data_IF_419059439176
#
_entry.id   IF_419059439176
#
_cell.length_a   1.000
_cell.length_b   1.000
_cell.length_c   1.000
_cell.angle_alpha   90.00
_cell.angle_beta   90.00
_cell.angle_gamma   90.00
#
_symmetry.space_group_name_H-M   'P 1'
#
loop_
_entity.id
_entity.type
_entity.pdbx_description
1 polymer ?
#
# COMPACT_ATOMS: atom_id res chain seq x y z
N UNK A 1 12.74 17.59 23.21
CA UNK A 1 12.74 17.22 21.76
C UNK A 1 12.53 15.78 22.25
N UNK A 2 11.66 15.33 20.53
CA UNK A 2 11.61 13.89 20.40
C UNK A 2 13.20 13.57 19.54
N UNK A 3 13.97 12.61 19.32
CA UNK A 3 15.21 12.45 18.88
C UNK A 3 14.54 11.01 17.88
N UNK A 4 14.76 11.28 16.57
CA UNK A 4 14.31 10.12 15.76
C UNK A 4 15.50 9.02 15.01
N UNK A 5 15.67 7.80 15.88
CA UNK A 5 16.96 7.19 15.40
C UNK A 5 16.10 6.14 14.60
N UNK A 6 17.10 6.10 13.11
CA UNK A 6 16.64 4.67 12.01
C UNK A 6 17.57 3.96 11.82
N UNK A 7 17.45 2.97 11.65
CA UNK A 7 18.37 1.52 11.59
C UNK A 7 17.98 0.96 10.03
N UNK A 8 18.91 1.70 9.20
CA UNK A 8 18.35 1.28 7.60
C UNK A 8 18.86 -0.47 7.20
N UNK A 9 19.02 -0.72 7.89
CA UNK A 9 19.44 -2.58 7.60
C UNK A 9 17.81 -3.30 8.16
N UNK A 10 17.36 -2.71 9.24
CA UNK A 10 16.30 -2.99 9.74
C UNK A 10 14.91 -2.72 8.76
N UNK A 11 15.41 -1.43 8.46
CA UNK A 11 13.74 -0.68 7.22
C UNK A 11 14.07 -1.51 5.74
N UNK A 12 15.08 -2.12 5.10
CA UNK A 12 15.86 -3.25 4.38
C UNK A 12 15.17 -4.48 4.39
N UNK A 13 15.54 -4.89 5.65
CA UNK A 13 14.81 -5.96 5.98
C UNK A 13 12.99 -6.02 5.76
N UNK A 14 12.51 -5.22 6.65
CA UNK A 14 11.23 -4.93 6.94
C UNK A 14 10.10 -4.76 5.41
N UNK A 15 11.28 -3.53 4.50
CA UNK A 15 10.87 -4.04 3.35
C UNK A 15 10.64 -4.96 2.63
N UNK A 16 11.73 -6.12 2.72
CA UNK A 16 11.69 -7.58 1.61
C UNK A 16 10.67 -8.28 2.59
N UNK A 17 10.28 -8.30 3.78
CA UNK A 17 9.44 -9.06 4.66
C UNK A 17 7.87 -8.40 4.11
N UNK A 18 7.66 -7.28 3.68
CA UNK A 18 6.57 -6.30 3.26
C UNK A 18 6.59 -6.95 1.74
N UNK A 19 7.26 -7.12 1.16
CA UNK A 19 7.15 -7.50 -0.31
C UNK A 19 6.87 -8.94 -0.67
N UNK A 20 7.19 -9.74 0.57
CA UNK A 20 6.47 -11.23 0.34
C UNK A 20 5.12 -11.47 0.96
N UNK A 21 4.68 -10.28 1.96
CA UNK A 21 3.55 -10.28 2.73
C UNK A 21 2.48 -9.33 0.96
N UNK A 22 2.99 -8.72 0.41
CA UNK A 22 2.04 -8.13 -0.34
C UNK A 22 1.83 -9.02 -1.88
N UNK A 23 3.03 -10.16 -2.15
CA UNK A 23 2.96 -10.91 -3.00
C UNK A 23 2.09 -12.22 -2.59
N UNK A 24 2.21 -12.61 -1.50
CA UNK A 24 0.94 -13.50 -1.00
C UNK A 24 -0.13 -13.23 -0.61
N UNK A 25 -0.58 -12.04 -0.46
CA UNK A 25 -2.03 -11.26 -0.35
C UNK A 25 -2.29 -11.23 -1.93
N UNK A 26 -1.25 -11.07 -2.86
CA UNK A 26 -1.54 -10.95 -4.54
C UNK A 26 -2.39 -12.11 -4.80
N UNK A 27 -1.33 -13.28 -4.37
CA UNK A 27 -1.70 -14.50 -4.83
C UNK A 27 -2.65 -15.34 -4.66
N UNK A 28 -3.32 -14.93 -3.22
CA UNK A 28 -4.63 -15.45 -2.50
C UNK A 28 -5.49 -14.54 -3.32
N UNK A 29 -5.37 -13.48 -2.89
CA UNK A 29 -6.91 -13.00 -3.91
C UNK A 29 -7.41 -13.03 -5.73
N UNK A 30 -6.29 -13.08 -6.45
CA UNK A 30 -6.06 -13.93 -7.59
C UNK A 30 -7.18 -15.44 -7.64
N UNK A 31 -6.34 -16.39 -6.70
CA UNK A 31 -6.69 -17.65 -5.73
C UNK A 31 -8.25 -17.55 -5.75
N UNK A 32 -8.87 -16.49 -5.23
CA UNK A 32 -10.46 -16.64 -3.98
C UNK A 32 -11.07 -15.50 -5.60
N UNK A 33 -10.11 -15.15 -6.27
CA UNK A 33 -11.11 -14.52 -6.97
C UNK A 33 -12.57 -14.74 -7.67
N UNK A 34 -12.03 -16.17 -8.63
CA UNK A 34 -13.69 -17.12 -8.79
C UNK A 34 -14.28 -17.70 -8.24
N UNK A 35 -13.78 -18.13 -7.17
CA UNK A 35 -14.92 -18.74 -6.06
C UNK A 35 -15.72 -17.88 -5.40
N UNK A 36 -15.10 -16.25 -5.13
CA UNK A 36 -16.18 -15.46 -4.34
C UNK A 36 -16.94 -14.44 -5.78
N UNK A 37 -16.93 -15.14 -6.94
CA UNK A 37 -17.77 -13.61 -6.95
C UNK A 37 -18.59 -14.78 -8.05
N UNK A 38 -18.50 -16.16 -7.82
CA UNK A 38 -19.61 -16.79 -8.70
C UNK A 38 -20.02 -17.99 -7.53
N UNK A 39 -20.67 -17.39 -6.50
CA UNK A 39 -21.83 -18.16 -5.02
C UNK A 39 -23.07 -18.84 -5.90
N UNK A 40 -22.97 -19.87 -5.91
CA UNK A 40 -24.57 -20.23 -6.21
C UNK A 40 -25.57 -20.25 -6.10
N UNK A 41 -26.63 -20.40 -6.20
CA UNK A 41 -27.46 -20.10 -5.05
C UNK A 41 -28.19 -21.45 -4.83
N UNK A 42 -28.40 -20.99 -3.05
CA UNK A 42 -29.15 -22.20 -2.49
C UNK A 42 -30.16 -23.11 -2.85
N UNK A 43 -31.15 -22.01 -3.79
CA UNK A 43 -32.39 -22.84 -3.81
C UNK A 43 -32.71 -21.90 -5.33
N UNK A 44 -33.65 -22.46 -5.66
CA UNK A 44 -34.65 -21.80 -7.09
C UNK A 44 -35.32 -20.73 -6.92
N UNK A 45 -35.56 -20.30 -5.81
CA UNK A 45 -36.40 -18.83 -6.09
C UNK A 45 -35.56 -17.41 -6.16
N UNK A 46 -36.50 -16.35 -6.66
CA UNK A 46 -35.76 -14.97 -6.78
C UNK A 46 -34.78 -14.56 -5.49
N UNK A 47 -35.29 -14.81 -4.32
CA UNK A 47 -34.65 -14.44 -2.87
C UNK A 47 -32.81 -15.06 -3.36
N UNK A 48 -32.91 -16.13 -3.41
CA UNK A 48 -31.62 -17.22 -3.04
C UNK A 48 -30.81 -16.51 -5.07
N UNK A 49 -31.33 -16.24 -5.59
CA UNK A 49 -30.66 -16.30 -6.78
C UNK A 49 -30.64 -14.37 -6.62
N UNK A 50 -31.35 -13.27 -6.29
CA UNK A 50 -30.63 -12.50 -5.64
C UNK A 50 -29.58 -11.92 -4.77
N UNK A 51 -29.49 -13.03 -3.63
CA UNK A 51 -28.53 -13.03 -2.21
C UNK A 51 -27.08 -13.42 -3.18
N UNK A 52 -27.08 -14.77 -3.91
CA UNK A 52 -25.80 -15.11 -5.00
C UNK A 52 -25.54 -13.73 -5.86
N UNK A 53 -26.36 -13.33 -6.01
CA UNK A 53 -26.00 -11.79 -7.19
C UNK A 53 -25.06 -10.88 -6.56
N UNK A 54 -26.21 -10.59 -5.15
CA UNK A 54 -25.11 -9.73 -4.44
C UNK A 54 -23.69 -9.97 -3.85
N UNK A 55 -23.49 -11.64 -3.28
CA UNK A 55 -22.53 -11.99 -3.18
C UNK A 55 -21.30 -11.55 -4.79
N UNK A 56 -21.79 -12.09 -5.51
CA UNK A 56 -20.71 -11.94 -6.70
C UNK A 56 -20.50 -10.62 -6.93
N UNK A 57 -21.38 -9.53 -6.30
CA UNK A 57 -20.89 -7.75 -7.11
C UNK A 57 -20.21 -7.55 -5.78
N UNK A 58 -20.54 -7.89 -4.37
CA UNK A 58 -19.75 -7.75 -3.61
C UNK A 58 -18.20 -8.12 -4.29
N UNK A 59 -18.33 -9.55 -4.34
CA UNK A 59 -16.80 -10.52 -4.64
C UNK A 59 -16.09 -9.58 -6.09
N UNK A 60 -16.69 -8.78 -6.78
CA UNK A 60 -15.93 -8.45 -7.58
C UNK A 60 -15.49 -6.89 -7.07
N UNK A 61 -16.34 -5.97 -6.45
CA UNK A 61 -15.89 -4.54 -5.87
C UNK A 61 -14.40 -4.71 -4.89
N UNK A 62 -14.32 -6.05 -3.97
CA UNK A 62 -13.37 -6.56 -3.50
C UNK A 62 -12.12 -6.80 -3.80
N UNK A 63 -12.24 -7.35 -5.33
CA UNK A 63 -11.10 -7.69 -5.92
C UNK A 63 -10.47 -6.32 -6.74
N UNK A 64 -11.43 -5.24 -6.91
CA UNK A 64 -10.90 -4.10 -7.57
C UNK A 64 -10.30 -3.10 -6.59
N UNK A 65 -10.89 -3.25 -4.83
CA UNK A 65 -10.59 -2.71 -4.14
C UNK A 65 -9.11 -3.33 -3.63
N UNK A 66 -8.69 -4.63 -3.76
CA UNK A 66 -7.79 -5.25 -3.67
C UNK A 66 -6.67 -5.14 -4.48
N UNK A 67 -6.96 -4.94 -5.28
CA UNK A 67 -6.05 -4.07 -6.86
C UNK A 67 -5.70 -2.83 -6.47
N UNK A 68 -6.15 -2.13 -5.94
CA UNK A 68 -5.84 -0.83 -5.79
C UNK A 68 -4.86 -0.84 -4.50
N UNK A 69 -5.54 -1.81 -3.20
CA UNK A 69 -5.22 -1.83 -2.08
C UNK A 69 -3.33 -2.44 -2.80
N UNK A 70 -3.06 -3.37 -3.53
CA UNK A 70 -2.00 -3.65 -3.95
C UNK A 70 -0.81 -2.88 -4.41
N UNK A 71 -1.25 -2.18 -5.39
CA UNK A 71 -0.54 -1.21 -6.01
C UNK A 71 0.16 0.09 -4.82
N UNK A 72 -1.07 0.32 -4.21
CA UNK A 72 -0.54 1.21 -3.03
C UNK A 72 0.75 0.53 -2.24
N UNK A 73 0.43 -0.65 -1.72
CA UNK A 73 1.43 -1.92 -0.96
C UNK A 73 3.01 -1.49 -1.37
N UNK A 74 2.83 -1.78 -3.22
CA UNK A 74 4.04 -1.94 -3.67
C UNK A 74 4.81 -0.46 -4.23
N UNK A 75 4.42 0.99 -3.67
CA UNK A 75 4.63 2.35 -3.54
C UNK A 75 4.92 2.07 -2.05
N UNK A 76 4.29 2.18 -1.51
CA UNK A 76 4.89 2.17 0.01
C UNK A 76 6.13 1.22 0.22
N UNK A 77 5.85 0.16 -0.03
CA UNK A 77 7.42 -0.90 -0.21
C UNK A 77 8.59 0.09 -0.25
N UNK A 78 8.77 0.37 -1.75
CA UNK A 78 9.46 1.21 -2.85
C UNK A 78 9.91 2.16 -1.84
N UNK A 79 8.73 3.04 -1.26
CA UNK A 79 9.56 4.44 -0.77
C UNK A 79 10.13 4.17 1.08
N UNK A 80 9.99 3.37 1.44
CA UNK A 80 10.61 2.79 2.52
C UNK A 80 12.15 2.35 1.87
N UNK A 81 12.26 1.56 0.91
CA UNK A 81 13.52 0.94 0.89
C UNK A 81 14.43 2.72 0.11
N UNK A 82 13.90 3.29 -0.29
CA UNK A 82 14.30 4.79 -1.15
C UNK A 82 14.43 5.47 0.48
N UNK A 83 13.98 5.41 1.33
CA UNK A 83 14.22 5.73 2.77
C UNK A 83 15.75 5.51 3.38
N UNK A 84 15.05 4.13 3.46
CA UNK A 84 16.04 2.98 3.81
C UNK A 84 17.73 3.91 3.37
N UNK A 85 17.99 3.63 2.48
CA UNK A 85 18.98 3.83 1.69
C UNK A 85 19.55 5.64 1.52
N UNK A 86 18.48 6.41 1.57
CA UNK A 86 18.66 7.67 2.27
C UNK A 86 19.69 8.11 3.68
N UNK A 87 19.02 7.23 4.54
CA UNK A 87 19.54 7.19 5.90
C UNK A 87 21.40 6.46 5.35
N UNK A 88 21.25 5.39 5.15
CA UNK A 88 22.62 4.73 4.75
C UNK A 88 23.39 5.49 4.35
N UNK A 89 23.01 6.37 3.11
CA UNK A 89 24.23 7.07 2.01
C UNK A 89 24.56 8.16 2.95
N UNK A 90 23.46 8.96 4.31
CA UNK A 90 24.32 9.73 5.06
C UNK A 90 25.28 9.61 6.14
N UNK A 91 24.90 7.81 6.77
CA UNK A 91 26.02 7.53 7.39
C UNK A 91 27.17 7.30 7.12
N UNK A 92 26.89 6.50 5.85
CA UNK A 92 28.62 6.57 5.13
C UNK A 92 29.55 8.11 4.48
N UNK A 93 28.42 8.88 4.38
CA UNK A 93 29.58 10.30 4.28
C UNK A 93 29.40 10.54 5.63
N UNK A 94 28.88 10.56 6.71
CA UNK A 94 29.54 10.78 8.00
C UNK A 94 30.65 10.14 8.28
N UNK A 95 31.02 9.26 8.58
CA UNK A 95 31.72 8.34 8.15
C UNK A 95 33.18 8.53 7.51
N UNK A 96 33.24 8.58 6.31
CA UNK A 96 34.20 8.68 5.72
C UNK A 96 34.64 10.14 5.58
N UNK A 97 33.93 11.18 6.19
CA UNK A 97 34.27 12.75 6.99
C UNK A 97 34.99 12.89 8.04
N UNK A 98 34.78 11.69 9.00
CA UNK A 98 35.28 11.27 10.03
C UNK A 98 36.76 10.60 10.18
N UNK A 99 37.20 10.08 9.40
CA UNK A 99 37.89 8.61 8.33
C UNK A 99 38.99 9.87 7.80
N UNK A 100 38.27 11.48 7.57
CA UNK A 100 38.98 11.92 6.41
C UNK A 100 39.71 13.29 7.56
N UNK A 101 39.59 13.28 8.97
CA UNK A 101 39.20 14.50 10.29
C UNK A 101 40.06 13.40 10.62
N UNK A 102 40.50 12.11 10.75
CA UNK A 102 41.23 11.79 11.80
C UNK A 102 43.15 11.42 10.98
N UNK A 103 42.93 11.54 9.81
CA UNK A 103 44.11 11.14 8.78
C UNK A 103 44.93 12.62 8.39
N UNK A 104 43.91 13.71 8.59
CA UNK A 104 44.30 15.23 8.48
C UNK A 104 44.63 16.01 9.90
N UNK A 105 44.24 15.60 11.10
CA UNK A 105 44.19 16.15 12.56
C UNK A 105 43.98 18.31 12.17
N UNK A 106 43.10 18.39 11.64
CA UNK A 106 42.46 19.66 11.82
C UNK A 106 41.14 19.90 11.35
N UNK A 107 40.18 20.65 12.61
CA UNK A 107 38.92 20.63 12.59
C UNK A 107 38.08 21.73 12.01
N UNK A 108 37.20 21.90 11.46
CA UNK A 108 35.84 21.21 11.78
C UNK A 108 35.31 21.04 10.08
N UNK A 109 34.65 19.93 10.11
CA UNK A 109 34.01 19.31 8.98
C UNK A 109 32.21 19.62 9.35
N UNK A 110 32.07 21.21 8.76
CA UNK A 110 30.99 21.39 7.75
C UNK A 110 30.19 20.29 7.01
N UNK A 111 29.36 19.42 7.77
CA UNK A 111 28.37 18.49 7.24
C UNK A 111 27.25 19.56 6.65
N UNK A 112 27.24 20.20 5.43
CA UNK A 112 26.11 20.60 5.23
C UNK A 112 25.22 20.06 5.41
N UNK A 113 23.99 19.99 5.22
CA UNK A 113 22.48 19.37 5.31
C UNK A 113 22.71 18.56 3.77
N UNK A 114 22.82 16.79 4.09
CA UNK A 114 22.92 16.00 3.18
C UNK A 114 21.28 15.55 2.37
N UNK A 115 21.11 16.35 1.50
CA UNK A 115 19.66 16.22 0.72
C UNK A 115 19.19 15.12 1.09
N UNK A 116 18.49 14.41 1.86
CA UNK A 116 17.77 13.28 2.33
C UNK A 116 16.60 13.56 1.99
N UNK A 117 16.12 14.96 1.55
CA UNK A 117 14.68 15.20 1.73
C UNK A 117 13.82 15.15 0.16
N UNK A 118 14.71 14.71 -0.60
CA UNK A 118 14.42 14.60 -2.66
C UNK A 118 13.45 13.75 -2.26
N UNK A 119 14.01 12.52 -2.05
CA UNK A 119 13.35 11.32 -2.35
C UNK A 119 11.96 11.10 -2.23
N UNK A 120 12.00 11.31 -0.70
CA UNK A 120 10.79 11.96 0.30
C UNK A 120 9.84 12.30 -0.31
N UNK A 121 10.24 13.23 -0.75
CA UNK A 121 9.04 14.77 -1.39
C UNK A 121 8.30 13.95 -2.55
N UNK A 122 9.06 13.65 -3.26
CA UNK A 122 8.71 13.43 -5.05
C UNK A 122 7.47 11.77 -4.80
N UNK A 123 7.95 11.30 -3.77
CA UNK A 123 6.88 10.13 -3.46
C UNK A 123 6.03 10.78 -2.77
N UNK A 124 5.74 11.26 -1.56
CA UNK A 124 4.56 12.09 -1.30
C UNK A 124 3.86 12.44 -2.31
N UNK A 125 4.21 13.25 -3.34
CA UNK A 125 3.16 14.17 -4.06
C UNK A 125 2.72 12.71 -5.01
N UNK A 126 3.06 11.74 -4.95
CA UNK A 126 2.78 10.44 -6.04
C UNK A 126 2.03 9.47 -5.08
N UNK A 127 1.57 9.66 -3.91
CA UNK A 127 0.22 8.86 -3.16
C UNK A 127 -0.90 9.82 -3.17
N UNK A 128 -0.83 11.05 -3.01
CA UNK A 128 -2.39 11.68 -3.06
C UNK A 128 -3.29 11.33 -3.89
N UNK A 129 -2.91 11.25 -5.10
CA UNK A 129 -4.10 11.46 -6.51
C UNK A 129 -4.77 9.72 -6.85
N UNK A 130 -4.02 8.51 -5.70
CA UNK A 130 -4.67 7.56 -5.79
C UNK A 130 -5.19 7.44 -4.83
N UNK A 131 -5.23 8.40 -3.47
CA UNK A 131 -6.66 8.07 -2.34
C UNK A 131 -8.17 9.37 -2.69
N UNK A 132 -7.99 10.14 -3.91
CA UNK A 132 -8.78 11.31 -4.42
C UNK A 132 -9.79 10.72 -5.46
N UNK A 133 -9.44 9.46 -5.89
CA UNK A 133 -11.11 9.19 -6.80
C UNK A 133 -11.85 8.14 -6.20
N UNK A 134 -11.71 7.76 -4.76
CA UNK A 134 -12.62 7.01 -4.02
C UNK A 134 -14.49 7.64 -4.28
N UNK A 135 -15.10 7.50 -5.51
CA UNK A 135 -16.38 7.12 -5.10
C UNK A 135 -16.40 6.37 -4.10
N UNK A 136 -17.05 6.63 -2.45
CA UNK A 136 -17.08 5.81 -1.53
C UNK A 136 -17.79 4.24 -2.04
N UNK A 137 -16.91 3.09 -2.30
CA UNK A 137 -17.18 1.79 -2.70
C UNK A 137 -18.41 1.39 -1.48
N UNK A 138 -18.49 2.37 -0.67
CA UNK A 138 -19.35 2.06 0.33
C UNK A 138 -21.35 2.56 -0.59
N UNK A 139 -20.69 3.36 -0.74
CA UNK A 139 -22.07 4.21 -1.69
C UNK A 139 -22.80 3.56 -3.22
N UNK A 140 -21.48 1.82 -3.79
CA UNK A 140 -21.78 1.36 -4.46
C UNK A 140 -21.94 0.46 -4.40
N UNK A 141 -21.75 -0.29 -2.78
CA UNK A 141 -22.32 -1.31 -2.32
C UNK A 141 -23.72 -1.13 -1.72
N UNK A 142 -24.17 -0.04 -1.37
CA UNK A 142 -25.26 0.43 -1.30
C UNK A 142 -26.40 0.53 -1.79
N UNK A 143 -26.16 0.40 -3.29
CA UNK A 143 -26.90 0.57 -4.56
C UNK A 143 -27.06 -0.95 -5.54
N UNK A 144 -26.78 -1.69 -4.87
CA UNK A 144 -26.41 -2.92 -5.68
C UNK A 144 -27.40 -3.35 -6.05
N UNK A 145 -27.70 -3.51 -7.71
CA UNK A 145 -29.16 -4.09 -8.64
C UNK A 145 -29.61 -5.32 -8.16
N UNK A 146 -28.98 -6.46 -7.47
CA UNK A 146 -29.48 -7.51 -7.02
C UNK A 146 -31.07 -7.44 -6.62
N UNK A 147 -31.47 -6.61 -6.18
CA UNK A 147 -32.63 -6.31 -5.22
C UNK A 147 -33.35 -5.49 -6.28
N UNK A 148 -33.15 -4.74 -7.21
CA UNK A 148 -34.18 -3.90 -8.19
C UNK A 148 -35.37 -4.67 -8.80
N UNK A 149 -35.54 -6.03 -9.13
CA UNK A 149 -36.70 -6.68 -9.73
C UNK A 149 -37.26 -7.30 -8.76
N UNK A 150 -36.83 -7.25 -7.59
CA UNK A 150 -37.64 -7.99 -6.09
C UNK A 150 -38.34 -6.46 -5.33
N UNK A 151 -38.92 -5.13 -6.31
CA UNK A 151 -39.18 -4.16 -5.92
C UNK A 151 -39.25 -3.36 -4.52
N UNK A 152 -37.88 -3.90 -3.59
CA UNK A 152 -37.27 -3.58 -2.59
C UNK A 152 -36.38 -2.14 -2.75
N UNK A 153 -36.03 -1.68 -3.77
CA UNK A 153 -35.82 -0.78 -4.23
C UNK A 153 -36.37 0.78 -3.78
N UNK A 154 -36.32 0.92 -2.44
CA UNK A 154 -37.15 2.03 -1.75
C UNK A 154 -37.54 2.38 -0.41
N UNK A 155 -36.50 1.42 0.37
CA UNK A 155 -37.03 1.85 2.03
C UNK A 155 -35.62 2.17 2.74
#
# INVERSE_FOLDING_TARGET
>A
MSFVSAKPELLEAASANLAEIGSTLSATNAFVAAPTVSVPAPGTDSVSAAISALFGWHGHAYQQLSAQAGAFHDQFVQLLRAGARSYATVDAANEAALQAETVVGMAPAVAGPAAAAGPVVAAETAITPALATDTPLYAALANSPAFADLGLAGA
#
